data_IF_034770203608
#
_entry.id   IF_034770203608
#
_cell.length_a   1.000
_cell.length_b   1.000
_cell.length_c   1.000
_cell.angle_alpha   90.00
_cell.angle_beta   90.00
_cell.angle_gamma   90.00
#
_symmetry.space_group_name_H-M   'P 1'
#
loop_
_entity.id
_entity.type
_entity.pdbx_description
1 polymer ?
#
# COMPACT_ATOMS: atom_id res chain seq x y z
N UNK A 1 12.81 19.47 25.62
CA UNK A 1 11.59 19.81 25.15
C UNK A 1 11.34 20.72 25.91
N UNK A 2 10.60 21.86 25.60
CA UNK A 2 9.92 22.71 26.69
C UNK A 2 8.85 22.46 26.36
N UNK A 3 7.60 22.79 27.61
CA UNK A 3 6.03 22.66 26.58
C UNK A 3 5.02 23.89 27.43
N UNK A 4 4.21 24.32 27.23
CA UNK A 4 3.38 25.62 27.65
C UNK A 4 2.11 25.35 27.76
N UNK A 5 1.42 25.02 28.44
CA UNK A 5 -0.43 25.11 28.43
C UNK A 5 -0.56 26.57 28.08
N UNK A 6 -1.65 26.09 26.70
CA UNK A 6 -2.32 27.57 27.01
C UNK A 6 -4.15 27.27 27.35
N UNK A 7 -4.58 27.54 28.06
CA UNK A 7 -6.36 27.47 27.88
C UNK A 7 -7.07 29.10 27.80
N UNK A 8 -6.08 29.57 27.21
CA UNK A 8 -6.94 31.19 26.78
C UNK A 8 -7.42 31.33 25.28
N UNK A 9 -6.74 30.40 24.81
CA UNK A 9 -7.31 30.21 22.97
C UNK A 9 -8.21 29.65 22.87
N UNK A 10 -9.43 30.24 21.56
CA UNK A 10 -10.17 29.86 21.49
C UNK A 10 -10.70 29.23 19.92
N UNK A 11 -12.07 29.01 19.84
CA UNK A 11 -12.10 28.85 17.78
C UNK A 11 -11.78 29.72 17.25
N UNK A 12 -12.49 30.50 17.86
CA UNK A 12 -12.61 31.78 17.39
C UNK A 12 -10.90 32.63 16.56
N UNK A 13 -10.53 32.62 17.67
CA UNK A 13 -8.99 33.12 17.49
C UNK A 13 -8.30 32.05 16.35
N UNK A 14 -8.17 30.86 16.08
CA UNK A 14 -7.69 29.58 15.25
C UNK A 14 -7.93 30.02 14.22
N UNK A 15 -9.80 29.99 13.93
CA UNK A 15 -10.09 30.61 12.60
C UNK A 15 -9.89 31.70 12.03
N UNK A 16 -9.15 33.03 12.81
CA UNK A 16 -8.66 34.04 12.46
C UNK A 16 -8.10 34.07 11.17
N UNK A 17 -8.20 34.37 9.76
CA UNK A 17 -7.48 34.13 9.04
C UNK A 17 -7.44 33.39 8.20
N UNK A 18 -8.14 32.00 8.83
CA UNK A 18 -8.44 30.68 8.28
C UNK A 18 -8.55 30.67 6.74
N UNK A 19 -7.75 30.03 6.04
CA UNK A 19 -7.86 29.79 4.69
C UNK A 19 -7.65 28.37 4.00
N UNK A 20 -8.97 28.02 3.93
CA UNK A 20 -9.15 26.68 2.88
C UNK A 20 -9.11 26.58 1.89
N UNK A 21 -7.99 25.87 1.26
CA UNK A 21 -7.60 25.43 0.16
C UNK A 21 -7.47 24.36 -0.02
N UNK A 22 -8.05 23.31 -1.05
CA UNK A 22 -7.91 21.92 -0.88
C UNK A 22 -6.78 21.87 -2.79
N UNK A 23 -7.12 23.02 -3.43
CA UNK A 23 -6.21 23.32 -4.43
C UNK A 23 -5.07 23.78 -4.37
N UNK A 24 -4.61 24.90 -3.57
CA UNK A 24 -3.03 25.32 -3.39
C UNK A 24 -2.64 24.14 -2.32
N UNK A 25 -1.19 24.05 -2.50
CA UNK A 25 -0.86 23.68 -1.52
C UNK A 25 0.12 24.29 -0.97
N UNK A 26 -0.38 25.77 -0.99
CA UNK A 26 -0.14 26.39 0.42
C UNK A 26 -0.79 26.27 1.55
N UNK A 27 0.06 26.51 2.90
CA UNK A 27 -0.13 25.73 4.10
C UNK A 27 -1.55 26.11 4.38
N UNK A 28 -2.41 25.28 5.35
CA UNK A 28 -3.36 25.53 6.24
C UNK A 28 -2.86 26.77 7.00
N UNK A 29 -3.95 27.97 7.08
CA UNK A 29 -2.81 28.91 8.61
C UNK A 29 -4.03 29.19 8.93
N UNK A 30 -3.92 29.83 10.19
CA UNK A 30 -4.74 30.08 11.29
C UNK A 30 -4.13 31.57 12.39
N UNK A 31 -4.96 32.13 13.15
CA UNK A 31 -4.20 32.74 14.37
C UNK A 31 -3.71 34.10 13.52
N UNK A 32 -4.69 34.47 12.61
CA UNK A 32 -4.05 35.65 11.49
C UNK A 32 -2.42 35.80 10.86
N UNK A 33 -2.14 34.18 10.78
CA UNK A 33 -1.18 33.92 9.89
C UNK A 33 0.15 33.38 10.84
N UNK A 34 0.22 33.41 12.22
CA UNK A 34 1.15 33.05 12.99
C UNK A 34 1.14 31.17 13.38
N UNK A 35 -0.07 30.73 12.42
CA UNK A 35 -0.31 29.15 12.63
C UNK A 35 -0.45 28.59 11.65
N UNK A 36 0.76 27.82 10.99
CA UNK A 36 0.67 26.54 10.08
C UNK A 36 -0.11 25.60 10.51
N UNK A 37 -1.65 25.40 9.82
CA UNK A 37 -2.04 24.29 10.54
C UNK A 37 -1.66 22.86 9.98
N UNK A 38 -1.66 23.26 8.39
CA UNK A 38 -1.27 21.95 8.00
C UNK A 38 0.42 22.24 7.23
N UNK A 39 1.53 22.21 7.97
CA UNK A 39 3.08 22.37 7.43
C UNK A 39 2.99 21.29 6.73
N UNK A 40 4.01 21.35 5.63
CA UNK A 40 4.01 20.82 4.53
C UNK A 40 4.69 19.42 4.68
N UNK A 41 5.13 18.80 6.06
CA UNK A 41 5.28 17.44 6.16
C UNK A 41 4.23 16.98 6.63
N UNK A 42 3.08 16.98 7.21
CA UNK A 42 1.84 16.77 7.61
C UNK A 42 1.01 15.81 6.75
N UNK A 43 0.04 15.26 6.85
CA UNK A 43 -0.75 14.51 6.10
C UNK A 43 -1.98 15.21 5.63
N UNK A 44 -2.37 14.77 4.61
CA UNK A 44 -3.36 15.38 3.67
C UNK A 44 -4.41 15.17 4.90
N UNK A 45 -5.66 16.58 4.70
CA UNK A 45 -7.12 15.82 5.58
C UNK A 45 -7.58 15.15 5.19
N UNK A 46 -7.65 14.51 6.15
CA UNK A 46 -8.82 13.12 5.54
C UNK A 46 -9.69 12.72 6.36
N UNK A 47 -10.60 13.96 7.19
CA UNK A 47 -11.92 13.74 7.84
C UNK A 47 -12.52 14.16 7.10
N UNK A 48 -12.53 14.50 5.72
CA UNK A 48 -13.77 15.16 4.95
C UNK A 48 -14.62 14.11 4.35
N UNK A 49 -15.22 13.59 4.89
CA UNK A 49 -15.98 11.94 5.16
C UNK A 49 -17.44 12.05 5.36
N UNK A 50 -17.66 13.25 6.04
CA UNK A 50 -19.30 13.87 6.68
C UNK A 50 -19.56 12.98 7.97
N UNK A 51 -18.56 12.24 8.40
CA UNK A 51 -19.17 11.51 10.06
C UNK A 51 -17.88 12.16 10.86
N UNK A 52 -16.79 11.83 10.72
CA UNK A 52 -15.21 12.51 11.56
C UNK A 52 -15.48 13.92 11.70
N UNK A 53 -15.80 14.79 10.45
CA UNK A 53 -15.86 16.07 10.69
C UNK A 53 -16.80 16.72 11.50
N UNK A 54 -17.65 16.16 10.73
CA UNK A 54 -19.32 16.71 11.75
C UNK A 54 -18.89 16.26 13.16
N UNK A 55 -19.05 14.69 13.65
CA UNK A 55 -18.19 14.21 15.33
C UNK A 55 -17.76 15.26 15.76
N UNK A 56 -16.84 15.98 15.54
CA UNK A 56 -15.85 16.76 16.15
C UNK A 56 -16.59 18.51 16.31
N UNK A 57 -17.61 18.73 15.41
CA UNK A 57 -18.89 19.84 15.31
C UNK A 57 -19.58 19.77 16.52
N UNK A 58 -20.24 18.35 16.96
CA UNK A 58 -21.44 17.89 17.71
C UNK A 58 -20.64 17.82 19.01
N UNK A 59 -19.30 17.11 19.12
CA UNK A 59 -18.82 17.46 20.22
C UNK A 59 -19.00 18.53 20.86
N UNK A 60 -18.62 19.67 19.77
CA UNK A 60 -18.35 21.20 20.11
C UNK A 60 -19.78 21.85 20.67
N UNK A 61 -20.59 21.18 20.48
CA UNK A 61 -22.18 21.67 20.42
C UNK A 61 -22.60 21.40 22.08
N UNK A 62 -21.86 19.73 21.99
CA UNK A 62 -22.11 19.63 23.76
C UNK A 62 -21.51 20.07 24.62
N UNK A 63 -19.94 20.85 24.02
CA UNK A 63 -19.46 21.69 25.37
C UNK A 63 -18.41 20.02 25.61
N UNK A 64 -18.16 19.34 25.15
CA UNK A 64 -17.13 17.66 25.17
C UNK A 64 -15.48 18.14 24.76
N UNK A 65 -14.58 18.08 25.69
CA UNK A 65 -13.26 18.26 25.39
C UNK A 65 -13.08 18.15 23.99
N UNK A 66 -12.64 18.62 22.84
CA UNK A 66 -11.55 18.29 21.63
C UNK A 66 -10.59 17.40 22.27
N UNK A 67 -10.07 16.97 22.80
CA UNK A 67 -8.75 16.50 23.37
C UNK A 67 -7.42 17.62 23.17
N UNK A 68 -6.37 17.12 23.82
CA UNK A 68 -5.05 17.75 23.63
C UNK A 68 -4.74 18.01 22.35
N UNK A 69 -4.57 19.60 22.17
CA UNK A 69 -3.66 19.49 21.01
C UNK A 69 -2.32 20.14 21.06
N UNK A 70 -1.30 19.87 20.13
CA UNK A 70 0.31 19.91 20.35
C UNK A 70 0.38 21.24 19.07
N UNK A 71 0.89 22.53 19.00
CA UNK A 71 1.67 23.38 18.53
C UNK A 71 2.96 23.14 18.35
N UNK A 72 4.10 23.58 17.63
CA UNK A 72 5.23 23.44 18.09
C UNK A 72 5.98 24.75 17.05
N UNK A 73 6.65 25.25 18.10
CA UNK A 73 7.30 27.27 18.17
C UNK A 73 8.18 27.05 17.16
N UNK A 74 8.12 27.47 15.74
CA UNK A 74 9.64 27.11 14.73
C UNK A 74 10.29 28.82 15.23
N UNK A 75 9.35 29.69 15.28
CA UNK A 75 9.72 31.53 15.23
C UNK A 75 9.53 31.67 16.34
N UNK A 76 9.90 33.60 16.75
CA UNK A 76 9.04 33.93 17.32
C UNK A 76 7.50 34.36 16.82
N UNK A 77 6.84 34.00 17.92
CA UNK A 77 5.14 34.26 17.48
C UNK A 77 4.45 33.39 16.24
N UNK A 78 5.50 32.06 16.12
CA UNK A 78 5.16 31.36 14.40
C UNK A 78 5.53 29.88 15.07
N UNK A 79 4.21 29.19 14.58
CA UNK A 79 3.64 27.91 14.89
C UNK A 79 3.51 26.81 14.36
N UNK A 80 3.87 25.60 14.01
CA UNK A 80 2.86 24.62 13.73
C UNK A 80 2.34 23.95 14.04
N UNK A 81 1.03 22.75 13.75
CA UNK A 81 0.22 22.08 14.68
C UNK A 81 1.36 20.85 14.28
N UNK A 82 1.96 20.45 15.20
CA UNK A 82 2.07 19.15 15.28
C UNK A 82 1.31 18.14 15.63
N UNK A 83 0.25 18.20 16.34
CA UNK A 83 -1.15 17.22 16.40
C UNK A 83 -2.25 17.96 16.87
N UNK A 84 -3.50 17.28 16.40
CA UNK A 84 -4.39 18.13 15.93
C UNK A 84 -5.74 18.46 15.25
N UNK A 85 -4.25 18.72 13.80
CA UNK A 85 -4.60 19.66 12.22
C UNK A 85 -5.77 18.70 12.14
N UNK A 86 -6.47 17.62 11.83
CA UNK A 86 -7.71 16.88 11.49
C UNK A 86 -9.24 17.95 12.76
N UNK A 87 -8.82 18.14 13.57
CA UNK A 87 -9.76 18.87 14.50
C UNK A 87 -10.04 20.16 14.42
N UNK A 88 -8.63 20.69 14.28
CA UNK A 88 -8.44 22.55 13.76
C UNK A 88 -9.22 22.56 12.52
N UNK A 89 -8.93 21.41 11.05
CA UNK A 89 -9.29 21.51 10.12
C UNK A 89 -10.36 21.48 10.38
N UNK A 90 -11.47 20.80 10.71
CA UNK A 90 -13.00 20.56 10.48
C UNK A 90 -13.58 21.31 10.97
N UNK A 91 -12.82 22.01 12.34
CA UNK A 91 -14.34 23.54 12.90
C UNK A 91 -13.88 24.48 12.11
N UNK A 92 -12.55 24.83 11.71
CA UNK A 92 -12.20 25.36 10.75
C UNK A 92 -13.28 25.57 8.94
N UNK A 93 -13.19 24.59 8.59
CA UNK A 93 -14.32 24.28 7.13
C UNK A 93 -15.33 24.47 7.32
N UNK A 94 -16.27 24.41 9.02
CA UNK A 94 -17.28 24.45 9.47
C UNK A 94 -17.81 25.60 9.76
N UNK A 95 -16.92 26.74 9.93
CA UNK A 95 -17.13 28.04 10.85
C UNK A 95 -17.16 28.86 9.31
N UNK A 96 -16.08 28.29 7.88
CA UNK A 96 -16.27 28.93 6.74
C UNK A 96 -17.38 28.55 5.99
N UNK A 97 -18.47 27.44 6.62
CA UNK A 97 -19.61 27.07 5.84
C UNK A 97 -18.70 26.03 4.53
N UNK A 98 -18.24 25.14 4.63
CA UNK A 98 -17.77 24.29 3.90
C UNK A 98 -18.70 23.02 3.68
N UNK A 99 -18.87 23.04 5.13
CA UNK A 99 -20.13 21.49 4.97
C UNK A 99 -21.11 21.79 5.97
N UNK A 100 -22.05 20.92 5.89
CA UNK A 100 -23.37 21.13 6.66
C UNK A 100 -23.36 19.78 8.28
N UNK A 101 -23.69 20.18 9.00
CA UNK A 101 -24.13 19.03 9.95
C UNK A 101 -25.26 18.90 10.52
N UNK A 102 -25.65 18.19 11.06
CA UNK A 102 -27.42 17.26 10.82
C UNK A 102 -27.45 17.65 12.55
N UNK A 103 -28.37 18.69 12.63
CA UNK A 103 -28.80 19.22 14.12
C UNK A 103 -30.81 18.85 13.68
N UNK A 104 -31.19 17.94 14.90
CA UNK A 104 -32.51 17.18 14.94
C UNK A 104 -32.78 16.88 13.34
N UNK A 105 -32.36 16.18 12.64
CA UNK A 105 -32.26 15.85 11.35
C UNK A 105 -32.19 16.36 9.81
N UNK A 106 -32.18 17.95 10.37
CA UNK A 106 -31.40 18.82 9.47
C UNK A 106 -30.47 19.60 8.95
N UNK A 107 -29.96 19.78 8.01
CA UNK A 107 -28.63 20.14 7.48
C UNK A 107 -28.62 21.07 7.89
N UNK A 108 -27.69 21.63 8.79
CA UNK A 108 -27.47 23.29 9.43
C UNK A 108 -25.67 23.90 8.77
N UNK A 109 -25.72 24.87 8.06
CA UNK A 109 -24.39 25.37 7.99
C UNK A 109 -24.09 26.41 8.93
N UNK A 110 -22.92 26.79 9.64
CA UNK A 110 -22.53 27.48 10.47
C UNK A 110 -23.60 28.90 10.45
N UNK A 111 -23.18 29.46 9.41
CA UNK A 111 -24.48 30.44 9.54
C UNK A 111 -26.20 30.14 9.71
N UNK A 112 -26.44 29.62 9.48
CA UNK A 112 -27.46 28.61 9.47
C UNK A 112 -28.02 27.92 11.33
N UNK A 113 -26.92 28.05 11.89
CA UNK A 113 -26.95 28.02 13.25
C UNK A 113 -28.15 28.91 14.12
N UNK A 114 -29.06 28.71 14.97
CA UNK A 114 -29.27 29.94 16.39
C UNK A 114 -28.17 30.33 16.55
N UNK A 115 -28.24 31.45 16.69
CA UNK A 115 -26.73 32.60 17.60
C UNK A 115 -26.21 32.18 18.49
N UNK A 116 -26.68 31.39 19.22
CA UNK A 116 -25.93 30.77 21.00
C UNK A 116 -25.43 29.49 20.66
N UNK A 117 -25.66 28.65 19.97
CA UNK A 117 -24.72 27.89 19.26
C UNK A 117 -23.57 28.67 18.32
N UNK A 118 -24.02 29.31 17.29
CA UNK A 118 -22.54 29.62 16.67
C UNK A 118 -21.39 30.23 17.88
N UNK A 119 -21.91 31.04 18.89
CA UNK A 119 -21.06 31.54 19.56
C UNK A 119 -20.63 30.76 20.56
N UNK A 120 -21.39 29.59 21.25
CA UNK A 120 -20.68 28.57 21.57
C UNK A 120 -19.36 27.58 20.98
N UNK A 121 -19.86 27.58 19.63
CA UNK A 121 -18.42 26.91 19.16
C UNK A 121 -17.50 27.90 19.26
N UNK A 122 -17.60 29.26 18.76
CA UNK A 122 -17.02 30.21 18.54
C UNK A 122 -15.76 30.40 19.47
N UNK A 123 -16.92 30.38 21.15
CA UNK A 123 -16.31 30.93 22.33
C UNK A 123 -15.58 29.65 23.19
N UNK A 124 -15.61 28.48 22.58
CA UNK A 124 -15.20 27.47 23.12
C UNK A 124 -13.67 27.27 23.23
N UNK A 125 -13.25 27.11 24.56
CA UNK A 125 -11.26 27.05 24.77
C UNK A 125 -11.09 25.78 24.30
N UNK A 126 -9.62 25.95 23.88
CA UNK A 126 -9.12 24.87 23.26
C UNK A 126 -7.78 24.73 24.45
N UNK A 127 -7.69 23.54 24.70
CA UNK A 127 -6.38 22.91 25.49
C UNK A 127 -5.02 22.57 24.60
N UNK A 128 -4.03 23.38 24.32
CA UNK A 128 -3.21 23.86 23.67
C UNK A 128 -1.69 23.33 24.25
N UNK A 129 -0.81 22.52 24.26
CA UNK A 129 0.55 22.32 24.53
C UNK A 129 1.40 23.25 23.41
N UNK A 130 1.75 24.43 23.62
CA UNK A 130 3.11 25.13 22.66
C UNK A 130 4.19 24.61 23.29
N UNK A 131 5.35 23.76 21.93
CA UNK A 131 6.22 22.63 22.31
C UNK A 131 7.11 23.59 21.97
N UNK A 132 8.57 23.80 22.61
CA UNK A 132 9.71 24.31 21.71
C UNK A 132 10.82 23.21 22.23
N UNK A 133 11.51 22.95 21.65
CA UNK A 133 13.17 21.74 21.48
C UNK A 133 13.94 21.53 20.47
N UNK A 134 14.53 20.95 20.31
CA UNK A 134 15.80 20.49 19.54
C UNK A 134 14.82 19.52 18.55
N UNK A 135 15.30 19.38 17.19
CA UNK A 135 14.99 18.47 16.33
C UNK A 135 14.34 16.96 16.54
N UNK A 136 15.29 16.22 17.18
CA UNK A 136 15.22 14.88 17.18
C UNK A 136 14.05 14.97 18.90
N UNK A 137 14.30 15.74 19.13
CA UNK A 137 13.20 15.82 20.60
C UNK A 137 11.66 16.19 20.08
N UNK A 138 11.48 16.63 19.01
CA UNK A 138 10.09 17.24 18.65
C UNK A 138 9.53 15.77 17.77
N UNK A 139 10.66 15.35 16.83
CA UNK A 139 10.77 13.54 16.36
C UNK A 139 9.92 12.71 17.49
N UNK A 140 10.66 12.40 18.30
CA UNK A 140 10.54 11.22 19.64
C UNK A 140 9.23 11.98 19.93
N UNK A 141 8.75 12.94 20.12
CA UNK A 141 7.17 13.34 20.43
C UNK A 141 6.50 13.35 19.84
N UNK A 142 6.55 13.51 18.22
CA UNK A 142 5.60 13.43 17.49
C UNK A 142 5.38 12.18 17.00
N UNK A 143 6.29 11.01 17.20
CA UNK A 143 6.15 9.23 17.24
C UNK A 143 4.85 9.09 18.48
N UNK A 144 5.45 9.69 19.56
CA UNK A 144 4.58 9.09 21.15
C UNK A 144 3.38 9.57 20.43
N UNK A 145 3.03 10.66 20.29
CA UNK A 145 1.57 11.54 20.40
C UNK A 145 0.91 10.69 19.25
N UNK A 146 0.66 10.47 18.26
CA UNK A 146 0.40 9.63 16.96
C UNK A 146 0.15 8.49 17.41
N UNK A 147 0.37 7.68 18.44
CA UNK A 147 0.27 6.63 18.82
C UNK A 147 -1.64 6.29 19.20
N UNK A 148 -2.19 6.79 19.63
CA UNK A 148 -3.79 7.20 19.72
C UNK A 148 -4.89 7.84 18.60
N UNK A 149 -5.71 7.11 18.21
CA UNK A 149 -6.22 7.08 17.20
C UNK A 149 -5.90 6.47 15.73
N UNK A 150 -6.15 7.57 14.27
CA UNK A 150 -5.69 6.32 12.96
C UNK A 150 -4.28 7.02 13.17
N UNK A 151 -3.07 5.67 12.89
CA UNK A 151 -2.06 6.07 13.50
C UNK A 151 -1.31 6.14 12.02
N UNK A 152 -0.39 7.44 12.05
CA UNK A 152 0.36 7.55 10.89
C UNK A 152 1.11 6.14 10.33
N UNK A 153 1.02 6.09 8.64
CA UNK A 153 2.21 5.86 8.17
C UNK A 153 3.46 5.98 8.34
N UNK A 154 4.39 4.88 8.03
CA UNK A 154 5.40 4.93 8.33
C UNK A 154 6.19 6.59 7.64
N UNK A 155 5.77 6.26 5.98
CA UNK A 155 5.94 7.25 5.13
C UNK A 155 5.63 8.64 5.55
N UNK A 156 4.41 8.64 6.24
CA UNK A 156 3.87 10.17 7.06
C UNK A 156 5.14 10.64 8.13
N UNK A 157 4.92 9.77 8.80
CA UNK A 157 6.06 9.89 9.84
C UNK A 157 7.97 9.91 9.31
N UNK A 158 7.84 9.69 8.43
CA UNK A 158 9.35 10.05 7.73
C UNK A 158 9.49 11.65 6.95
N UNK A 159 7.92 11.70 5.98
CA UNK A 159 7.76 12.87 6.02
C UNK A 159 8.09 14.36 6.64
N UNK A 160 7.58 13.86 8.15
CA UNK A 160 7.60 14.75 9.36
C UNK A 160 9.36 15.24 9.88
N UNK A 161 9.65 13.68 9.80
CA UNK A 161 11.54 13.53 10.38
C UNK A 161 12.13 14.71 9.53
N UNK A 162 11.86 13.99 8.08
CA UNK A 162 12.76 14.75 6.93
C UNK A 162 12.72 15.81 6.09
N UNK A 163 11.66 16.48 6.95
CA UNK A 163 10.93 17.92 5.89
C UNK A 163 12.00 19.03 5.74
N UNK A 164 11.82 19.43 4.74
CA UNK A 164 12.51 19.99 3.87
C UNK A 164 11.94 20.06 2.42
N UNK A 165 12.82 21.10 1.29
CA UNK A 165 11.98 21.41 0.28
C UNK A 165 11.80 20.36 -0.67
N UNK A 166 12.62 19.10 -0.78
CA UNK A 166 12.63 17.67 -1.38
C UNK A 166 11.51 17.17 -0.68
N UNK A 167 10.82 16.92 0.32
CA UNK A 167 9.79 16.08 0.56
C UNK A 167 8.33 16.93 0.16
N UNK A 168 8.22 18.03 0.12
CA UNK A 168 7.26 19.27 -0.25
C UNK A 168 7.02 19.09 -1.96
N UNK A 169 8.33 18.93 -2.78
CA UNK A 169 8.34 18.74 -3.98
C UNK A 169 7.54 17.10 -4.30
N UNK A 170 8.32 16.03 -3.29
CA UNK A 170 7.97 14.80 -3.70
C UNK A 170 6.01 14.44 -3.72
N UNK A 171 6.00 15.10 -2.27
CA UNK A 171 4.66 15.32 -1.82
C UNK A 171 3.51 15.77 -3.32
N UNK A 172 4.06 16.82 -3.82
CA UNK A 172 3.62 17.63 -4.36
C UNK A 172 3.02 16.39 -5.93
N UNK A 173 4.31 15.83 -5.65
CA UNK A 173 3.92 15.07 -7.22
C UNK A 173 3.00 13.35 -6.60
N UNK A 174 3.62 13.21 -6.06
CA UNK A 174 3.07 11.54 -5.44
C UNK A 174 2.53 11.37 -4.55
N UNK A 175 1.92 12.95 -3.68
CA UNK A 175 0.67 12.73 -2.74
C UNK A 175 -0.24 13.55 -3.24
N UNK A 176 -0.46 14.07 -4.58
CA UNK A 176 -1.38 14.81 -5.12
C UNK A 176 -2.88 14.00 -5.97
N UNK A 177 -3.67 13.65 -5.44
CA UNK A 177 -4.74 12.63 -5.69
C UNK A 177 -5.56 13.38 -7.19
N UNK A 178 -4.66 14.72 -7.92
CA UNK A 178 -5.24 15.34 -8.81
C UNK A 178 -4.34 15.06 -9.94
N UNK A 179 -3.06 14.27 -9.36
CA UNK A 179 -2.15 14.37 -10.59
C UNK A 179 -2.77 13.23 -11.86
N UNK A 180 -2.36 13.48 -12.94
CA UNK A 180 -3.39 12.86 -14.19
C UNK A 180 -2.43 11.61 -13.85
N UNK A 181 -1.46 11.07 -13.80
CA UNK A 181 -0.87 10.21 -13.75
C UNK A 181 -1.33 9.06 -12.58
N UNK A 182 -2.47 9.25 -11.64
CA UNK A 182 -2.58 8.56 -10.47
C UNK A 182 -3.41 7.37 -11.19
N UNK A 183 -4.00 7.48 -12.04
CA UNK A 183 -4.69 6.26 -12.92
C UNK A 183 -3.52 5.49 -13.35
N UNK A 184 -2.71 5.76 -14.01
CA UNK A 184 -1.98 4.60 -14.45
C UNK A 184 -0.78 4.14 -13.24
N UNK A 185 -0.12 4.90 -12.45
CA UNK A 185 0.44 4.57 -11.27
C UNK A 185 0.12 3.59 -10.35
N UNK A 186 -1.52 3.70 -9.75
CA UNK A 186 -2.82 2.94 -9.03
C UNK A 186 -2.67 1.38 -9.86
N UNK A 187 -2.40 1.13 -11.27
CA UNK A 187 -2.72 -0.23 -11.62
C UNK A 187 -1.29 -0.98 -11.27
N UNK A 188 -0.20 -0.46 -11.12
CA UNK A 188 1.34 -0.84 -10.77
C UNK A 188 1.66 -1.25 -9.27
N UNK A 189 1.33 0.28 -8.42
CA UNK A 189 1.41 0.53 -7.56
C UNK A 189 0.13 0.55 -6.38
N UNK A 190 0.34 -0.90 -5.14
CA UNK A 190 -0.42 -0.41 -3.98
C UNK A 190 -0.31 0.87 -2.94
N UNK A 191 -1.39 1.79 -2.78
CA UNK A 191 -1.22 2.49 -2.23
C UNK A 191 -2.69 3.75 -1.78
N UNK A 192 -2.67 4.26 -1.14
CA UNK A 192 -3.58 5.16 -0.77
C UNK A 192 -2.38 6.40 -1.27
N UNK A 193 -3.27 7.69 -1.74
CA UNK A 193 -2.55 8.69 -2.77
C UNK A 193 -2.51 10.06 -1.35
N UNK A 194 -3.48 9.96 -0.86
CA UNK A 194 -3.68 11.09 0.36
C UNK A 194 -2.93 10.02 1.87
N UNK A 195 -2.65 8.95 1.85
CA UNK A 195 -1.55 8.24 2.86
C UNK A 195 -0.28 8.03 2.45
N UNK A 196 -0.32 9.03 1.43
CA UNK A 196 1.46 8.63 0.61
C UNK A 196 1.96 7.33 0.06
N UNK A 197 1.10 6.50 -0.29
CA UNK A 197 1.26 4.80 -0.63
C UNK A 197 2.12 5.08 -2.03
N UNK A 198 1.94 6.00 -2.64
CA UNK A 198 2.39 6.19 -4.33
C UNK A 198 4.12 6.75 -4.09
N UNK A 199 4.10 7.74 -3.16
CA UNK A 199 5.52 8.41 -2.25
C UNK A 199 6.30 7.48 -1.82
N UNK A 200 5.60 6.43 -0.57
CA UNK A 200 6.82 5.44 -0.05
C UNK A 200 6.78 4.51 -1.42
N UNK A 201 6.47 3.83 -2.35
CA UNK A 201 6.90 3.19 -3.26
C UNK A 201 7.95 3.18 -3.57
N UNK A 202 7.80 5.12 -4.37
CA UNK A 202 8.56 5.89 -5.07
C UNK A 202 9.90 5.66 -4.23
N UNK A 203 9.89 6.04 -3.34
CA UNK A 203 11.21 6.24 -2.49
C UNK A 203 11.84 4.95 -2.30
N UNK A 204 11.14 4.05 -1.70
CA UNK A 204 11.45 2.48 -1.81
C UNK A 204 11.75 1.85 -2.94
N UNK A 205 11.65 2.34 -4.43
CA UNK A 205 12.41 1.55 -5.43
C UNK A 205 13.79 2.61 -5.28
N UNK A 206 13.71 3.99 -5.38
CA UNK A 206 14.92 4.57 -5.67
C UNK A 206 16.12 4.31 -4.47
N UNK A 207 15.30 4.03 -3.28
CA UNK A 207 16.57 3.59 -2.18
C UNK A 207 16.86 2.78 -1.67
N UNK A 208 16.30 1.24 -2.20
CA UNK A 208 16.34 0.00 -2.27
C UNK A 208 16.11 -0.27 -1.26
N UNK A 209 14.92 -0.33 -0.22
CA UNK A 209 14.61 0.07 1.08
C UNK A 209 14.78 0.51 1.77
N UNK A 210 15.59 1.93 1.74
CA UNK A 210 16.50 2.40 2.66
C UNK A 210 16.33 4.26 2.90
N UNK A 211 14.63 3.77 2.44
CA UNK A 211 13.83 5.55 2.74
C UNK A 211 14.23 6.36 3.17
N UNK A 212 14.70 6.05 4.76
CA UNK A 212 15.25 7.30 5.68
C UNK A 212 16.65 7.89 5.39
N UNK A 213 17.23 6.86 5.13
CA UNK A 213 18.94 7.34 4.74
C UNK A 213 18.99 8.13 3.25
N UNK A 214 17.54 7.83 2.54
CA UNK A 214 17.72 8.04 1.01
C UNK A 214 16.86 9.99 1.52
N UNK A 215 16.01 10.29 2.16
CA UNK A 215 15.52 11.54 2.42
C UNK A 215 16.36 12.37 3.48
N UNK A 216 17.06 11.57 4.38
CA UNK A 216 18.37 12.22 5.14
C UNK A 216 18.91 12.90 4.38
N UNK A 217 19.38 12.49 3.17
CA UNK A 217 20.63 13.08 2.30
C UNK A 217 20.24 14.10 1.48
N UNK A 218 18.88 13.79 1.12
CA UNK A 218 18.40 14.96 0.04
C UNK A 218 17.27 15.78 0.48
N UNK A 219 16.72 15.70 1.82
CA UNK A 219 15.92 16.39 2.66
C UNK A 219 15.82 18.11 1.74
N UNK A 220 17.22 19.03 1.90
CA UNK A 220 17.68 20.03 1.47
C UNK A 220 17.87 20.20 -0.18
N UNK A 221 17.51 19.13 -0.77
CA UNK A 221 17.73 19.53 -2.46
C UNK A 221 16.30 20.01 -2.94
N UNK A 222 16.52 21.05 -4.07
CA UNK A 222 15.17 21.74 -4.63
C UNK A 222 15.05 21.20 -5.85
N UNK A 223 14.94 19.62 -6.04
CA UNK A 223 14.27 18.89 -7.47
C UNK A 223 14.56 17.50 -6.42
N UNK A 224 13.32 16.73 -7.24
CA UNK A 224 13.18 15.22 -7.08
C UNK A 224 13.37 14.46 -8.03
N UNK A 225 14.17 15.27 -9.13
CA UNK A 225 14.74 14.77 -10.46
C UNK A 225 14.79 12.91 -10.11
N UNK A 226 16.02 12.44 -9.77
CA UNK A 226 16.23 11.43 -9.23
C UNK A 226 15.24 10.38 -8.81
N UNK A 227 14.30 10.70 -8.18
CA UNK A 227 12.91 10.13 -7.67
C UNK A 227 12.19 10.13 -9.09
N UNK A 228 11.99 10.63 -9.29
CA UNK A 228 10.61 11.00 -10.16
C UNK A 228 11.38 10.40 -11.57
N UNK A 229 12.42 10.28 -12.05
CA UNK A 229 13.47 10.13 -13.14
C UNK A 229 13.04 8.16 -13.17
N UNK A 230 13.38 7.57 -11.88
CA UNK A 230 13.76 5.98 -10.88
C UNK A 230 12.14 5.33 -11.59
N UNK A 231 11.58 6.48 -10.77
CA UNK A 231 10.04 5.73 -10.85
C UNK A 231 9.31 5.76 -12.25
N UNK A 232 9.63 6.73 -13.02
CA UNK A 232 8.80 6.58 -14.14
C UNK A 232 9.40 5.56 -14.81
N UNK A 233 10.70 5.50 -14.94
CA UNK A 233 11.73 4.39 -15.74
C UNK A 233 11.24 3.30 -15.73
N UNK A 234 10.72 2.74 -13.82
CA UNK A 234 10.12 1.63 -13.59
C UNK A 234 8.49 1.19 -14.03
N UNK A 235 7.97 2.12 -14.18
CA UNK A 235 6.69 2.46 -14.51
C UNK A 235 6.57 2.29 -16.08
N UNK A 236 6.98 2.73 -16.85
CA UNK A 236 7.85 2.95 -18.64
C UNK A 236 8.30 1.41 -19.06
N UNK A 237 9.07 1.14 -18.15
CA UNK A 237 9.18 -0.42 -18.93
C UNK A 237 8.05 -0.95 -18.57
N UNK A 238 7.69 -1.41 -17.13
CA UNK A 238 6.57 -2.57 -16.91
C UNK A 238 5.38 -2.40 -18.27
N UNK A 239 5.27 -1.06 -18.26
CA UNK A 239 4.02 -0.37 -19.49
C UNK A 239 4.43 -0.99 -20.56
N UNK A 240 5.68 -1.22 -21.05
CA UNK A 240 6.14 -1.19 -22.50
C UNK A 240 6.25 -2.38 -22.81
N UNK A 241 6.74 -3.56 -21.57
CA UNK A 241 6.55 -5.37 -21.90
C UNK A 241 5.15 -5.58 -21.57
N UNK A 242 4.35 -5.18 -21.21
CA UNK A 242 2.77 -5.68 -20.28
C UNK A 242 2.09 -4.93 -21.18
N UNK A 243 1.40 -5.16 -22.60
CA UNK A 243 0.34 -4.07 -22.97
C UNK A 243 -1.35 -4.72 -22.32
N UNK A 244 -0.99 -5.52 -21.54
CA UNK A 244 -2.27 -5.89 -21.21
C UNK A 244 -2.36 -5.34 -19.85
N UNK A 245 -3.35 -4.69 -18.72
CA UNK A 245 -2.89 -4.27 -17.69
C UNK A 245 -4.33 -4.73 -16.70
N UNK A 246 -3.58 -5.93 -15.84
CA UNK A 246 -4.36 -6.93 -15.02
C UNK A 246 -4.14 -6.29 -13.42
N UNK A 247 -5.57 -6.59 -12.84
CA UNK A 247 -5.64 -6.38 -11.85
C UNK A 247 -4.77 -6.76 -10.76
N UNK A 248 -4.33 -8.00 -10.46
CA UNK A 248 -2.89 -8.41 -9.96
C UNK A 248 -1.13 -8.16 -10.27
N UNK A 249 -1.44 -6.98 -11.10
CA UNK A 249 -0.19 -6.42 -11.64
C UNK A 249 0.11 -5.01 -10.37
N UNK A 250 -1.05 -4.37 -9.60
CA UNK A 250 -1.32 -3.45 -8.20
C UNK A 250 -0.45 -4.67 -7.12
N UNK A 251 0.88 -3.43 -6.75
CA UNK A 251 1.31 -4.23 -5.41
C UNK A 251 2.53 -4.99 -5.75
N UNK A 252 2.70 -5.55 -7.25
CA UNK A 252 4.36 -6.33 -7.48
C UNK A 252 5.33 -5.93 -7.27
N UNK A 253 6.44 -6.15 -6.57
CA UNK A 253 7.82 -5.76 -6.32
C UNK A 253 8.22 -5.57 -7.51
N UNK A 254 8.07 -4.30 -8.19
CA UNK A 254 7.92 -3.66 -9.33
C UNK A 254 9.23 -3.06 -9.67
N UNK A 255 10.11 -2.63 -8.55
CA UNK A 255 11.30 -2.26 -8.44
C UNK A 255 12.36 -3.33 -8.40
N UNK A 256 11.93 -4.45 -7.66
CA UNK A 256 13.05 -4.97 -7.58
C UNK A 256 12.76 -6.35 -9.00
N UNK A 257 11.75 -6.66 -10.08
CA UNK A 257 11.76 -7.21 -11.06
C UNK A 257 12.14 -6.23 -12.13
N UNK A 258 12.38 -4.52 -12.32
CA UNK A 258 12.84 -4.00 -12.83
C UNK A 258 14.38 -4.01 -12.76
N UNK A 259 14.68 -4.11 -11.59
CA UNK A 259 16.54 -4.41 -11.62
C UNK A 259 16.82 -5.42 -12.39
N UNK A 260 15.76 -6.48 -11.44
CA UNK A 260 16.41 -7.99 -12.22
C UNK A 260 16.53 -8.08 -13.49
N UNK A 261 15.23 -7.54 -14.55
CA UNK A 261 14.88 -8.35 -15.80
C UNK A 261 14.80 -7.08 -16.67
N UNK A 262 15.16 -5.62 -16.27
CA UNK A 262 15.67 -4.48 -17.12
C UNK A 262 16.04 -4.08 -18.56
N UNK A 263 17.62 -5.65 -18.53
CA UNK A 263 18.53 -5.79 -19.29
C UNK A 263 17.99 -6.71 -20.14
N UNK A 264 16.75 -7.64 -20.21
CA UNK A 264 16.06 -8.84 -20.82
C UNK A 264 15.50 -7.69 -22.41
N UNK A 265 15.56 -8.21 -23.57
CA UNK A 265 14.46 -7.82 -24.60
C UNK A 265 13.63 -8.47 -24.43
N UNK A 266 12.57 -8.08 -24.77
CA UNK A 266 10.81 -8.42 -24.48
C UNK A 266 10.46 -7.87 -25.95
N UNK A 267 9.70 -9.11 -26.47
CA UNK A 267 8.69 -8.72 -27.66
C UNK A 267 7.59 -8.48 -26.96
N UNK A 268 6.18 -7.17 -26.82
CA UNK A 268 5.36 -7.20 -26.25
C UNK A 268 4.02 -7.78 -26.75
N UNK A 269 4.32 -8.17 -27.95
CA UNK A 269 2.95 -9.08 -28.53
C UNK A 269 3.38 -10.30 -28.00
N UNK A 270 4.27 -10.78 -28.13
CA UNK A 270 4.52 -12.39 -27.47
C UNK A 270 4.19 -11.95 -26.07
N UNK A 271 4.83 -11.44 -25.26
CA UNK A 271 4.53 -11.14 -24.28
C UNK A 271 3.33 -10.99 -23.20
N UNK A 272 2.44 -10.38 -24.39
CA UNK A 272 0.59 -10.41 -24.67
C UNK A 272 0.15 -11.65 -24.53
N UNK A 273 0.34 -12.40 -25.48
CA UNK A 273 0.02 -13.91 -26.16
C UNK A 273 0.21 -14.77 -24.68
N UNK A 274 1.45 -14.68 -24.42
CA UNK A 274 1.73 -15.97 -23.02
C UNK A 274 0.82 -16.08 -22.04
N UNK A 275 0.53 -14.29 -21.73
CA UNK A 275 -0.03 -13.89 -20.50
C UNK A 275 -1.37 -14.25 -20.75
N UNK A 276 -2.30 -13.85 -21.82
CA UNK A 276 -3.12 -14.68 -22.26
C UNK A 276 -3.84 -15.97 -22.17
N UNK A 277 -2.57 -16.55 -22.54
CA UNK A 277 -2.54 -18.23 -22.60
C UNK A 277 -2.50 -18.46 -21.01
N UNK A 278 -1.81 -18.26 -20.27
CA UNK A 278 -1.53 -18.29 -18.99
C UNK A 278 -2.66 -18.04 -18.27
N UNK A 279 -3.41 -16.96 -18.66
CA UNK A 279 -5.05 -16.57 -17.70
C UNK A 279 -5.85 -17.50 -18.32
N UNK A 280 -5.51 -17.71 -19.07
CA UNK A 280 -7.28 -18.83 -19.61
C UNK A 280 -6.55 -20.08 -18.87
N UNK A 281 -5.51 -20.43 -18.74
CA UNK A 281 -5.25 -21.76 -17.76
C UNK A 281 -5.99 -21.87 -16.68
N UNK A 282 -6.47 -23.00 -16.68
CA UNK A 282 -7.51 -23.04 -14.99
C UNK A 282 -6.62 -24.00 -14.36
N UNK A 283 -5.62 -24.22 -14.81
CA UNK A 283 -4.34 -24.87 -13.68
C UNK A 283 -3.56 -23.90 -12.91
N UNK A 284 -3.14 -23.05 -13.50
CA UNK A 284 -2.53 -21.78 -12.88
C UNK A 284 -3.12 -20.88 -11.94
N UNK A 285 -3.14 -21.58 -11.01
CA UNK A 285 -2.98 -20.59 -9.54
C UNK A 285 -2.52 -19.51 -9.07
N UNK A 286 -1.67 -19.11 -9.23
CA UNK A 286 -1.01 -18.02 -9.05
C UNK A 286 -0.98 -17.10 -10.25
N UNK A 287 -1.64 -16.19 -9.99
CA UNK A 287 -2.15 -14.59 -11.10
C UNK A 287 -0.83 -14.09 -10.83
N UNK A 288 -0.17 -13.69 -9.48
CA UNK A 288 0.59 -12.53 -9.09
C UNK A 288 2.28 -13.06 -10.04
N UNK A 289 2.30 -14.62 -10.15
CA UNK A 289 3.66 -14.98 -10.68
C UNK A 289 3.38 -14.67 -11.89
N UNK A 290 2.88 -15.10 -12.52
CA UNK A 290 2.58 -14.80 -14.00
C UNK A 290 3.52 -14.07 -14.60
N UNK A 291 3.88 -12.90 -13.52
CA UNK A 291 4.47 -11.69 -14.52
C UNK A 291 5.79 -12.00 -14.53
N UNK A 292 5.98 -12.10 -13.31
CA UNK A 292 7.63 -13.08 -12.88
C UNK A 292 7.76 -13.85 -13.81
N UNK A 293 7.20 -14.90 -14.02
CA UNK A 293 7.33 -16.42 -14.87
C UNK A 293 7.80 -15.71 -16.02
N UNK A 294 7.23 -14.38 -16.78
CA UNK A 294 7.54 -13.91 -18.61
C UNK A 294 8.34 -13.28 -18.07
N UNK A 295 8.69 -12.85 -17.89
CA UNK A 295 10.00 -11.76 -17.35
C UNK A 295 10.67 -12.79 -16.93
N UNK A 296 11.10 -13.87 -16.49
CA UNK A 296 12.44 -14.72 -16.17
C UNK A 296 12.12 -15.46 -17.72
N UNK A 297 11.94 -15.45 -18.39
CA UNK A 297 11.55 -16.78 -19.54
C UNK A 297 10.77 -17.42 -19.79
N UNK A 298 9.93 -17.93 -18.72
CA UNK A 298 8.97 -18.98 -18.89
C UNK A 298 10.27 -20.18 -18.28
N UNK A 299 10.63 -19.94 -17.66
CA UNK A 299 11.57 -21.33 -16.55
C UNK A 299 11.08 -21.45 -15.55
N UNK A 300 11.11 -21.36 -14.42
CA UNK A 300 10.20 -21.08 -13.06
C UNK A 300 8.96 -21.46 -12.55
N UNK A 301 8.90 -22.36 -13.31
CA UNK A 301 7.10 -22.60 -13.12
C UNK A 301 6.64 -22.41 -11.86
N UNK A 302 7.22 -22.55 -10.77
CA UNK A 302 7.04 -22.54 -8.96
C UNK A 302 6.00 -21.57 -9.07
N UNK A 303 6.06 -19.79 -9.75
CA UNK A 303 5.97 -18.91 -9.89
C UNK A 303 4.54 -18.95 -9.43
N UNK A 304 4.14 -19.74 -11.12
CA UNK A 304 2.24 -20.51 -11.29
C UNK A 304 1.42 -21.08 -10.35
N UNK A 305 2.24 -21.50 -9.21
CA UNK A 305 1.73 -22.74 -8.27
C UNK A 305 0.54 -23.64 -8.77
N UNK A 306 1.30 -24.41 -9.77
CA UNK A 306 0.12 -24.91 -10.82
C UNK A 306 -0.72 -26.40 -10.33
N UNK A 307 -1.98 -26.42 -10.33
CA UNK A 307 -3.09 -27.25 -9.63
C UNK A 307 -2.90 -28.69 -10.23
N UNK A 308 -2.14 -29.77 -10.07
CA UNK A 308 -1.66 -30.81 -10.91
C UNK A 308 -2.94 -31.79 -11.14
N UNK A 309 -3.26 -32.13 -10.38
CA UNK A 309 -4.64 -33.12 -10.68
C UNK A 309 -6.25 -33.06 -9.89
N UNK A 310 -6.80 -33.02 -10.10
CA UNK A 310 -8.16 -33.70 -8.69
C UNK A 310 -8.05 -34.33 -8.45
N UNK A 311 -8.88 -34.53 -7.39
CA UNK A 311 -8.83 -36.00 -5.89
C UNK A 311 -9.48 -36.84 -7.07
N UNK A 312 -10.58 -36.90 -7.99
CA UNK A 312 -11.23 -37.64 -8.43
C UNK A 312 -10.35 -38.60 -9.37
N UNK A 313 -9.20 -37.57 -10.25
CA UNK A 313 -8.40 -38.35 -11.38
C UNK A 313 -7.29 -38.73 -10.25
N UNK A 314 -6.68 -38.63 -8.83
CA UNK A 314 -5.33 -38.95 -8.56
C UNK A 314 -5.75 -40.42 -8.18
N UNK A 315 -7.71 -40.58 -7.81
CA UNK A 315 -8.04 -41.75 -7.05
C UNK A 315 -8.16 -43.01 -8.52
N UNK A 316 -8.46 -42.63 -9.65
CA UNK A 316 -8.77 -43.29 -10.82
C UNK A 316 -7.45 -44.02 -11.43
N UNK A 317 -6.15 -42.57 -11.48
CA UNK A 317 -5.05 -43.05 -12.12
C UNK A 317 -4.33 -44.45 -10.96
N UNK A 318 -4.83 -43.56 -9.32
CA UNK A 318 -3.77 -44.70 -8.60
C UNK A 318 -4.63 -46.30 -8.52
N UNK A 319 -5.56 -46.12 -8.81
CA UNK A 319 -6.22 -47.57 -8.52
C UNK A 319 -6.24 -48.39 -9.83
N UNK A 320 -5.95 -48.02 -11.42
CA UNK A 320 -5.32 -48.65 -12.45
C UNK A 320 -4.15 -48.64 -12.11
N UNK A 321 -2.84 -47.94 -12.09
CA UNK A 321 -1.89 -48.35 -11.58
C UNK A 321 -1.22 -49.02 -10.86
N UNK A 322 -2.19 -49.28 -9.41
CA UNK A 322 -1.97 -50.56 -8.60
C UNK A 322 -2.55 -51.80 -9.37
N UNK A 323 -3.74 -51.88 -9.75
CA UNK A 323 -4.30 -53.26 -10.49
C UNK A 323 -3.20 -53.48 -11.82
N UNK A 324 -2.98 -52.30 -12.23
CA UNK A 324 -1.50 -53.20 -13.26
C UNK A 324 -0.52 -53.72 -12.82
N UNK A 325 0.02 -53.32 -11.58
CA UNK A 325 1.48 -53.63 -11.03
C UNK A 325 1.37 -54.75 -10.49
N UNK A 326 0.38 -55.19 -9.69
CA UNK A 326 -0.12 -56.56 -9.40
C UNK A 326 -0.38 -57.57 -9.99
N UNK A 327 -1.08 -57.19 -11.14
CA UNK A 327 -0.99 -58.72 -12.16
C UNK A 327 0.45 -58.64 -12.78
N UNK A 328 1.49 -57.87 -12.59
CA UNK A 328 2.94 -57.67 -12.99
C UNK A 328 3.79 -58.28 -11.94
N UNK A 329 3.29 -58.24 -10.65
CA UNK A 329 3.97 -58.44 -9.26
C UNK A 329 5.44 -57.31 -9.24
N UNK A 330 5.13 -56.25 -9.58
CA UNK A 330 5.91 -54.64 -10.18
C UNK A 330 5.21 -53.83 -8.90
N UNK A 331 6.00 -52.75 -8.56
CA UNK A 331 5.74 -51.65 -7.97
C UNK A 331 4.77 -50.45 -8.39
N UNK A 332 3.52 -50.01 -8.02
CA UNK A 332 2.72 -48.62 -8.39
C UNK A 332 3.08 -47.93 -8.73
N UNK A 333 4.22 -47.68 -8.42
CA UNK A 333 5.28 -46.52 -8.90
C UNK A 333 6.22 -46.44 -10.16
N UNK A 334 5.87 -46.33 -11.22
CA UNK A 334 6.83 -46.68 -12.48
C UNK A 334 8.12 -46.73 -12.47
N UNK A 335 8.49 -45.62 -11.73
CA UNK A 335 10.21 -44.90 -11.34
C UNK A 335 10.69 -46.41 -9.92
N UNK A 336 10.04 -46.79 -9.14
CA UNK A 336 10.29 -48.25 -8.88
C UNK A 336 10.46 -49.36 -9.17
N UNK A 337 9.65 -49.36 -10.07
CA UNK A 337 9.04 -50.92 -11.01
C UNK A 337 10.54 -51.10 -11.88
N UNK A 338 11.00 -49.76 -12.46
CA UNK A 338 12.10 -50.14 -13.52
C UNK A 338 13.53 -49.62 -12.49
N UNK A 339 13.55 -49.71 -11.19
CA UNK A 339 14.80 -49.50 -10.41
C UNK A 339 15.33 -51.10 -10.15
N UNK A 340 16.54 -50.84 -9.44
CA UNK A 340 17.32 -51.87 -9.48
C UNK A 340 17.27 -52.24 -7.82
N UNK A 341 16.37 -51.52 -6.92
CA UNK A 341 16.50 -51.53 -5.38
C UNK A 341 15.24 -52.43 -4.69
N UNK A 342 15.21 -52.21 -3.65
CA UNK A 342 14.65 -52.67 -2.69
C UNK A 342 12.67 -52.53 -3.01
N UNK A 343 12.43 -51.74 -4.01
CA UNK A 343 11.27 -51.16 -3.48
C UNK A 343 10.43 -51.00 -5.18
N UNK A 344 11.24 -52.08 -6.19
CA UNK A 344 11.21 -52.50 -7.72
C UNK A 344 9.57 -53.30 -7.30
N UNK A 345 9.05 -53.75 -6.24
CA UNK A 345 8.17 -54.58 -5.85
C UNK A 345 7.15 -54.12 -4.91
N UNK A 346 7.37 -52.79 -4.62
CA UNK A 346 6.61 -52.38 -3.21
C UNK A 346 5.53 -51.37 -3.51
N UNK A 347 4.43 -52.00 -3.31
CA UNK A 347 2.76 -51.23 -3.15
C UNK A 347 2.72 -50.02 -2.21
N UNK A 348 2.68 -48.76 -2.98
CA UNK A 348 2.61 -47.50 -1.66
C UNK A 348 1.10 -47.86 -1.80
N UNK A 349 0.89 -47.01 -0.66
CA UNK A 349 -0.41 -46.57 -0.56
C UNK A 349 -0.89 -45.22 -1.39
N UNK A 350 -2.30 -44.64 -1.41
CA UNK A 350 -2.47 -43.82 -2.23
C UNK A 350 -1.94 -41.89 -1.35
N UNK A 351 -1.79 -42.62 -0.21
CA UNK A 351 -1.31 -41.40 1.16
C UNK A 351 0.28 -41.37 0.70
N UNK A 352 0.75 -42.12 0.78
CA UNK A 352 2.57 -42.36 0.33
C UNK A 352 2.89 -42.16 -0.91
N UNK A 353 1.89 -41.61 -2.24
CA UNK A 353 2.07 -41.30 -3.48
C UNK A 353 1.64 -40.28 -3.79
N UNK A 354 1.82 -39.13 -4.77
CA UNK A 354 1.59 -37.44 -5.26
C UNK A 354 1.63 -37.95 -6.88
N UNK A 355 0.54 -37.49 -7.37
CA UNK A 355 0.14 -37.27 -9.00
C UNK A 355 1.00 -36.49 -9.19
N UNK A 356 1.65 -36.91 -10.78
CA UNK A 356 2.04 -35.89 -11.18
C UNK A 356 2.39 -36.20 -13.39
N UNK A 357 2.70 -34.91 -13.85
CA UNK A 357 2.51 -35.51 -15.17
C UNK A 357 3.67 -36.59 -15.99
N UNK A 358 3.18 -37.16 -16.69
CA UNK A 358 4.50 -38.22 -17.07
C UNK A 358 5.35 -37.11 -18.25
N UNK A 359 4.56 -36.08 -19.01
CA UNK A 359 5.07 -35.01 -19.69
C UNK A 359 4.87 -33.68 -18.99
N UNK A 360 5.89 -33.20 -18.45
CA UNK A 360 6.16 -32.46 -17.67
C UNK A 360 5.04 -30.65 -18.35
N UNK A 361 4.38 -30.30 -17.54
CA UNK A 361 3.04 -29.17 -17.67
C UNK A 361 4.00 -27.86 -18.59
N UNK A 362 5.63 -27.86 -17.94
CA UNK A 362 6.45 -26.76 -18.04
C UNK A 362 6.99 -27.30 -19.83
N UNK A 363 6.71 -28.37 -20.26
CA UNK A 363 6.82 -28.81 -21.74
C UNK A 363 5.96 -28.70 -22.12
N UNK A 364 5.00 -28.33 -22.45
CA UNK A 364 3.61 -28.59 -22.81
C UNK A 364 2.48 -29.83 -22.97
N UNK A 365 3.13 -29.97 -21.89
CA UNK A 365 2.35 -31.83 -21.32
C UNK A 365 0.75 -31.07 -20.75
N UNK A 366 -0.12 -31.71 -21.46
CA UNK A 366 -1.54 -31.55 -20.66
C UNK A 366 -1.99 -31.81 -19.08
N UNK A 367 -2.83 -31.17 -18.78
CA UNK A 367 -3.41 -31.87 -17.38
C UNK A 367 -4.47 -32.34 -17.23
N UNK A 368 -4.47 -33.74 -17.55
CA UNK A 368 -5.19 -34.89 -18.13
C UNK A 368 -5.27 -35.68 -17.61
N UNK A 369 -6.26 -37.10 -17.49
CA UNK A 369 -6.14 -38.10 -16.69
C UNK A 369 -4.93 -39.11 -17.66
N UNK A 370 -4.89 -39.32 -19.25
CA UNK A 370 -3.71 -39.52 -19.50
C UNK A 370 -2.87 -39.16 -19.40
N UNK A 371 -2.36 -37.72 -18.96
CA UNK A 371 -0.95 -37.28 -18.79
C UNK A 371 -0.48 -37.87 -17.21
N UNK A 372 -1.40 -38.21 -16.24
CA UNK A 372 -1.20 -38.33 -14.98
C UNK A 372 -0.81 -39.60 -14.71
N UNK A 373 0.38 -39.74 -13.81
CA UNK A 373 0.62 -40.87 -13.15
C UNK A 373 1.03 -40.50 -11.65
N UNK A 374 0.74 -41.39 -10.98
CA UNK A 374 0.94 -41.62 -9.32
C UNK A 374 2.79 -41.65 -9.29
N UNK A 375 3.59 -41.34 -8.48
CA UNK A 375 4.54 -41.57 -8.38
C UNK A 375 4.75 -41.77 -6.51
N UNK A 376 5.44 -43.06 -5.71
CA UNK A 376 6.03 -42.52 -5.32
C UNK A 376 6.07 -41.25 -4.34
N UNK A 377 6.30 -40.79 -3.32
CA UNK A 377 7.06 -39.56 -2.50
C UNK A 377 8.11 -39.03 -2.73
N UNK A 378 8.99 -40.01 -2.35
CA UNK A 378 10.57 -39.97 -2.65
C UNK A 378 10.51 -39.68 -4.02
N UNK A 379 10.11 -40.39 -5.38
CA UNK A 379 10.58 -40.56 -6.73
C UNK A 379 9.73 -38.68 -7.08
N UNK A 380 8.42 -38.37 -6.68
CA UNK A 380 7.88 -36.85 -6.94
C UNK A 380 8.65 -36.02 -6.52
N UNK A 381 9.48 -36.07 -5.83
CA UNK A 381 10.20 -34.90 -5.03
C UNK A 381 11.42 -34.99 -5.68
N UNK A 382 12.30 -36.20 -6.49
CA UNK A 382 12.91 -36.29 -7.31
C UNK A 382 13.24 -35.72 -8.60
N UNK A 383 11.48 -35.61 -9.34
CA UNK A 383 11.72 -35.13 -10.31
C UNK A 383 12.03 -34.00 -10.67
N UNK A 384 12.15 -32.90 -9.95
CA UNK A 384 12.93 -31.96 -9.66
C UNK A 384 12.01 -30.64 -10.79
N UNK A 385 11.08 -31.10 -11.83
CA UNK A 385 9.93 -30.50 -12.21
C UNK A 385 8.45 -30.21 -11.90
N UNK A 386 8.61 -29.51 -10.68
CA UNK A 386 7.06 -29.12 -10.01
C UNK A 386 6.24 -28.10 -11.15
#
# INVERSE_FOLDING_TARGET
MRTRLRIDITVKDICEGFVYNKHEGKGLFGLSGKLTIQPEYQRNYIYADGKRDAAVIESMLKEYPLGLIYFVKIADGQFEVLDGQQRITSFGRFVTNKFPIKVDGMEQYFESLAPELQEKILNMKLTIYECEGEEPEIKSWFKTINIAGVPLTNQELNNAIYSGSFVTLAKEEFSNSQNSNIHKWSAYVSGNVDRQGILECALDWVSQNKIENYMALHRKDENINELKTYFTSVIDWVSTVFKDVEREMCGLAWGLLYETYKKQPYNPQKVSQQLKKLYSDSYVKSRKGVFEYILGGSIDTKLLDVRIFDDATKKSVYAKQKSEAEKKEISNCPLCAVGNNTNKNKFWSLAEMDADHVSAWSKGGATDIKNCEMLCKTHNRAKGNK
#
